data_IF_656662931906
#
_entry.id   IF_656662931906
#
_cell.length_a   1.000
_cell.length_b   1.000
_cell.length_c   1.000
_cell.angle_alpha   90.00
_cell.angle_beta   90.00
_cell.angle_gamma   90.00
#
_symmetry.space_group_name_H-M   'P 1'
#
loop_
_entity.id
_entity.type
_entity.pdbx_description
1 polymer ?
#
# COMPACT_ATOMS: atom_id res chain seq x y z
N UNK A 1 26.21 -19.16 -4.05
CA UNK A 1 26.53 -17.91 -4.81
C UNK A 1 25.08 -17.60 -5.71
N UNK A 2 24.28 -18.88 -6.33
CA UNK A 2 23.06 -19.12 -6.31
C UNK A 2 22.32 -18.42 -5.71
N UNK A 3 21.88 -18.94 -4.37
CA UNK A 3 20.98 -18.31 -3.72
C UNK A 3 21.07 -16.65 -3.47
N UNK A 4 22.37 -16.00 -3.37
CA UNK A 4 22.45 -15.01 -3.22
C UNK A 4 22.04 -13.98 -4.43
N UNK A 5 22.83 -14.40 -5.63
CA UNK A 5 22.39 -13.75 -6.79
C UNK A 5 20.75 -13.81 -7.01
N UNK A 6 19.89 -14.55 -6.29
CA UNK A 6 18.38 -14.54 -6.60
C UNK A 6 18.01 -13.95 -5.90
N UNK A 7 18.64 -13.60 -4.66
CA UNK A 7 18.09 -12.14 -3.47
C UNK A 7 18.33 -11.38 -4.29
N UNK A 8 19.63 -10.91 -4.24
CA UNK A 8 19.78 -9.87 -5.75
C UNK A 8 19.07 -9.01 -6.97
N UNK A 9 18.44 -10.58 -7.45
CA UNK A 9 17.38 -10.35 -8.24
C UNK A 9 16.25 -10.04 -7.34
N UNK A 10 16.19 -10.07 -7.10
CA UNK A 10 14.59 -10.15 -6.59
C UNK A 10 14.77 -8.26 -5.37
N UNK A 11 15.61 -8.18 -5.23
CA UNK A 11 15.90 -6.82 -4.08
C UNK A 11 15.59 -5.84 -5.16
N UNK A 12 16.53 -5.63 -6.72
CA UNK A 12 16.38 -5.21 -7.60
C UNK A 12 14.92 -4.22 -8.14
N UNK A 13 13.98 -4.97 -8.28
CA UNK A 13 12.76 -4.20 -8.76
C UNK A 13 12.64 -3.62 -7.46
N UNK A 14 12.55 -4.23 -6.41
CA UNK A 14 12.00 -3.16 -5.56
C UNK A 14 12.30 -1.89 -5.54
N UNK A 15 13.80 -2.16 -5.62
CA UNK A 15 14.79 -1.10 -5.28
C UNK A 15 14.41 0.25 -6.40
N UNK A 16 14.41 -0.44 -7.90
CA UNK A 16 13.67 0.05 -8.72
C UNK A 16 12.19 0.73 -8.34
N UNK A 17 11.54 0.12 -8.24
CA UNK A 17 9.83 0.56 -7.95
C UNK A 17 10.03 1.82 -6.74
N UNK A 18 10.83 1.43 -5.77
CA UNK A 18 10.96 2.53 -4.71
C UNK A 18 11.44 4.05 -4.99
N UNK A 19 12.47 3.85 -6.19
CA UNK A 19 13.58 5.00 -6.77
C UNK A 19 12.16 5.54 -7.51
N UNK A 20 11.57 4.74 -8.54
CA UNK A 20 10.50 5.74 -9.51
C UNK A 20 9.00 6.05 -8.90
N UNK A 21 8.96 5.30 -7.42
CA UNK A 21 7.37 6.43 -6.48
C UNK A 21 8.32 7.32 -6.06
N UNK A 22 9.44 7.17 -5.37
CA UNK A 22 10.21 8.58 -4.65
C UNK A 22 10.31 9.87 -5.94
N UNK A 23 10.54 9.24 -6.97
CA UNK A 23 10.80 10.59 -7.47
C UNK A 23 9.56 11.27 -8.68
N UNK A 24 8.60 10.40 -8.38
CA UNK A 24 7.15 10.76 -8.96
C UNK A 24 6.54 11.61 -7.89
N UNK A 25 7.11 11.27 -6.84
CA UNK A 25 6.47 12.40 -5.41
C UNK A 25 6.85 13.27 -4.79
N UNK A 26 8.39 13.07 -5.72
CA UNK A 26 9.21 14.83 -5.00
C UNK A 26 8.77 15.53 -6.16
N UNK A 27 8.32 14.53 -7.20
CA UNK A 27 8.55 15.71 -8.91
C UNK A 27 7.17 16.10 -8.94
N UNK A 28 5.93 15.81 -7.78
CA UNK A 28 4.58 15.82 -7.97
C UNK A 28 4.41 15.98 -9.58
N UNK A 29 4.40 15.20 -10.43
CA UNK A 29 4.23 14.32 -11.85
C UNK A 29 3.13 13.73 -11.86
N UNK A 30 2.58 13.45 -10.63
CA UNK A 30 1.37 12.52 -10.56
C UNK A 30 0.09 13.68 -10.56
N UNK A 31 -0.69 13.38 -11.40
CA UNK A 31 -2.30 14.21 -11.84
C UNK A 31 -3.00 14.19 -10.71
N UNK A 32 -3.38 15.37 -10.06
CA UNK A 32 -3.99 15.45 -8.82
C UNK A 32 -5.71 14.44 -9.24
N UNK A 33 -6.30 14.78 -10.24
CA UNK A 33 -7.11 14.15 -10.78
C UNK A 33 -7.15 12.62 -10.67
N UNK A 34 -6.20 11.94 -10.57
CA UNK A 34 -5.93 10.29 -10.23
C UNK A 34 -6.80 10.21 -8.59
N UNK A 35 -6.85 11.10 -7.35
CA UNK A 35 -7.02 11.29 -6.55
C UNK A 35 -8.35 11.81 -6.30
N UNK A 36 -9.08 12.11 -7.50
CA UNK A 36 -10.57 12.67 -7.37
C UNK A 36 -11.48 11.60 -7.79
N UNK A 37 -11.78 10.84 -7.11
CA UNK A 37 -12.77 9.48 -7.22
C UNK A 37 -13.34 9.08 -6.07
N UNK A 38 -14.41 8.30 -6.20
CA UNK A 38 -15.26 7.92 -5.16
C UNK A 38 -13.98 6.89 -4.42
N UNK A 39 -13.47 5.90 -5.08
CA UNK A 39 -12.18 5.00 -4.78
C UNK A 39 -10.86 5.53 -3.98
N UNK A 40 -10.38 6.70 -4.50
CA UNK A 40 -9.57 6.87 -3.58
C UNK A 40 -9.88 7.92 -2.49
N UNK A 41 -11.29 8.43 -2.42
CA UNK A 41 -12.03 9.40 -1.04
C UNK A 41 -12.66 8.48 -0.40
N UNK A 42 -12.85 7.29 -0.76
CA UNK A 42 -13.54 6.14 0.56
C UNK A 42 -12.61 6.67 1.51
N UNK A 43 -11.62 6.42 1.80
CA UNK A 43 -10.69 6.14 3.14
C UNK A 43 -10.58 7.69 3.75
N UNK A 44 -10.22 8.49 3.16
CA UNK A 44 -10.10 10.06 3.18
C UNK A 44 -11.97 10.21 4.27
N UNK A 45 -12.85 10.10 3.50
CA UNK A 45 -14.36 10.40 3.86
C UNK A 45 -14.47 9.42 4.98
N UNK A 46 -14.24 8.11 5.03
CA UNK A 46 -14.19 7.39 6.46
C UNK A 46 -13.87 8.25 7.38
N UNK A 47 -12.37 8.18 7.44
CA UNK A 47 -11.43 9.12 8.65
C UNK A 47 -11.60 10.51 8.69
N UNK A 48 -12.57 11.02 8.13
CA UNK A 48 -13.21 12.30 8.78
C UNK A 48 -14.33 12.12 9.85
N UNK A 49 -15.15 11.68 8.83
CA UNK A 49 -16.69 11.26 9.68
C UNK A 49 -16.05 10.29 11.01
N UNK A 50 -15.56 9.37 10.60
CA UNK A 50 -15.06 8.83 12.35
C UNK A 50 -14.16 9.17 12.74
N UNK A 51 -13.16 10.21 12.80
CA UNK A 51 -12.03 10.40 13.84
C UNK A 51 -12.11 11.51 14.13
N UNK A 52 -12.26 13.02 12.88
CA UNK A 52 -12.40 13.93 12.78
C UNK A 52 -13.58 14.41 13.35
N UNK A 53 -14.66 14.25 12.75
CA UNK A 53 -16.40 14.72 13.20
C UNK A 53 -16.87 13.80 13.94
N UNK A 54 -16.44 12.54 14.80
CA UNK A 54 -17.18 11.75 15.78
C UNK A 54 -18.46 11.26 15.45
N UNK A 55 -18.35 10.71 14.39
CA UNK A 55 -19.37 10.01 13.22
C UNK A 55 -19.03 8.48 13.35
N UNK A 56 -20.03 7.43 13.25
CA UNK A 56 -20.11 6.02 13.59
C UNK A 56 -20.04 5.49 12.82
N UNK A 57 -18.85 3.93 12.97
CA UNK A 57 -19.01 3.03 12.07
C UNK A 57 -20.36 2.25 11.53
N UNK A 58 -21.60 2.45 12.24
CA UNK A 58 -22.59 1.72 11.98
C UNK A 58 -23.19 2.94 10.62
N UNK A 59 -23.06 3.61 10.52
CA UNK A 59 -23.74 4.49 9.61
C UNK A 59 -22.79 4.44 8.35
N UNK A 60 -21.73 3.54 8.52
CA UNK A 60 -21.36 3.61 7.06
C UNK A 60 -21.40 1.80 6.61
N UNK A 61 -21.94 2.15 5.24
CA UNK A 61 -22.20 1.01 4.58
C UNK A 61 -20.51 0.53 3.65
N UNK A 62 -19.69 -0.99 4.80
CA UNK A 62 -18.45 -1.28 4.16
C UNK A 62 -18.48 -1.66 3.49
N UNK A 63 -17.35 -2.35 2.45
CA UNK A 63 -17.17 -2.59 1.53
C UNK A 63 -17.75 -4.65 1.83
N UNK A 64 -18.39 -5.36 1.52
CA UNK A 64 -18.73 -6.37 1.37
C UNK A 64 -17.53 -7.52 1.36
N UNK A 65 -16.64 -6.89 0.78
CA UNK A 65 -15.31 -7.48 -0.05
C UNK A 65 -14.29 -8.34 1.39
N UNK A 66 -14.22 -9.47 1.00
CA UNK A 66 -12.81 -9.78 2.05
C UNK A 66 -11.80 -9.24 1.95
N UNK A 67 -11.82 -8.40 2.54
CA UNK A 67 -10.30 -8.03 2.65
C UNK A 67 -9.03 -9.00 3.83
N UNK A 68 -8.06 -9.02 2.36
CA UNK A 68 -7.12 -10.06 3.16
C UNK A 68 -6.36 -9.07 4.65
N UNK A 69 -6.60 -8.20 4.14
CA UNK A 69 -6.13 -7.04 5.14
C UNK A 69 -6.73 -5.90 4.88
N UNK A 70 -7.67 -5.55 6.59
CA UNK A 70 -8.22 -4.49 5.89
C UNK A 70 -7.79 -2.81 5.94
N UNK A 71 -7.88 -2.29 4.74
CA UNK A 71 -7.37 -1.32 4.30
C UNK A 71 -7.86 0.13 5.02
N UNK A 72 -8.73 0.19 5.36
CA UNK A 72 -8.93 1.68 6.60
C UNK A 72 -8.32 1.49 7.67
N UNK A 73 -7.68 0.28 8.61
CA UNK A 73 -6.62 0.98 9.48
C UNK A 73 -5.59 0.75 9.57
N UNK A 74 -4.58 0.56 8.22
CA UNK A 74 -3.56 0.75 7.29
C UNK A 74 -3.59 2.41 7.25
N UNK A 75 -4.45 2.71 6.35
CA UNK A 75 -4.97 4.26 5.99
C UNK A 75 -4.96 5.12 7.32
N UNK A 76 -5.94 4.84 8.16
CA UNK A 76 -5.98 5.31 9.55
C UNK A 76 -4.86 5.73 10.37
N UNK A 77 -3.84 4.76 9.96
CA UNK A 77 -2.32 4.89 10.96
C UNK A 77 -1.41 5.95 9.80
N UNK A 78 -1.87 5.42 9.26
CA UNK A 78 -1.02 6.30 7.69
C UNK A 78 -1.16 7.85 7.66
N UNK A 79 -3.26 8.26 7.69
CA UNK A 79 -3.21 9.29 8.15
C UNK A 79 -3.10 10.37 9.56
N UNK A 80 -3.23 9.31 10.63
CA UNK A 80 -2.65 9.81 11.99
C UNK A 80 -1.27 10.51 11.90
N UNK A 81 -0.33 9.55 11.18
CA UNK A 81 0.93 9.93 11.29
C UNK A 81 1.39 11.09 9.97
N UNK A 82 1.02 11.27 8.97
CA UNK A 82 1.23 12.01 7.56
C UNK A 82 0.85 13.24 7.74
N UNK A 83 -0.42 13.25 8.85
CA UNK A 83 -1.47 14.63 9.18
C UNK A 83 -2.34 15.60 7.63
N UNK A 84 -2.15 14.76 6.43
CA UNK A 84 -2.45 14.75 5.65
C UNK A 84 -2.97 13.63 4.71
N UNK A 85 -4.41 13.73 3.86
CA UNK A 85 -4.88 12.34 3.00
C UNK A 85 -3.96 12.14 1.54
N UNK A 86 -2.99 13.31 1.29
CA UNK A 86 -2.25 12.90 0.11
C UNK A 86 -0.77 12.15 0.70
N UNK A 87 -0.34 12.52 2.18
CA UNK A 87 0.51 12.04 2.30
C UNK A 87 0.31 10.19 2.83
N UNK A 88 -1.18 10.27 3.19
CA UNK A 88 -1.19 8.93 4.01
C UNK A 88 -1.17 7.86 2.70
N UNK A 89 -1.93 8.46 1.56
CA UNK A 89 -2.07 7.55 0.12
C UNK A 89 -0.59 6.81 0.18
N UNK A 90 0.36 8.24 -0.39
CA UNK A 90 1.87 7.74 -0.12
C UNK A 90 2.04 6.55 0.12
N UNK A 91 2.04 6.69 1.89
CA UNK A 91 2.19 6.05 2.53
C UNK A 91 1.64 4.17 2.66
N UNK A 92 0.66 4.14 2.19
CA UNK A 92 -0.35 2.93 2.24
C UNK A 92 -0.13 2.11 0.89
N UNK A 93 0.04 3.26 -0.39
CA UNK A 93 0.81 2.68 -1.44
C UNK A 93 2.30 1.69 -1.19
N UNK A 94 3.27 2.38 -0.83
CA UNK A 94 4.14 2.04 -0.28
C UNK A 94 4.28 0.88 0.64
N UNK A 95 3.82 0.98 1.54
CA UNK A 95 3.81 -0.02 2.36
C UNK A 95 2.66 -1.59 2.01
N UNK A 96 1.84 -1.29 1.15
CA UNK A 96 1.14 -2.43 0.16
C UNK A 96 1.98 -3.22 -0.72
N UNK A 97 2.71 -2.14 -1.88
CA UNK A 97 4.03 -2.55 -2.31
C UNK A 97 4.90 -3.08 -1.68
N UNK A 98 5.40 -2.94 -0.85
CA UNK A 98 6.87 -3.76 -0.11
C UNK A 98 5.66 -4.85 0.60
N UNK A 99 4.89 -4.97 1.06
CA UNK A 99 4.06 -6.32 0.93
C UNK A 99 3.82 -7.36 0.34
N UNK A 100 3.51 -6.54 -0.51
CA UNK A 100 3.10 -7.31 -1.91
C UNK A 100 4.57 -7.96 -2.82
N UNK A 101 5.53 -7.17 -2.39
CA UNK A 101 7.15 -7.67 -3.04
C UNK A 101 7.52 -8.60 -2.14
N UNK A 102 7.86 -8.69 -1.04
CA UNK A 102 7.56 -9.73 0.01
C UNK A 102 6.98 -10.80 0.24
N UNK A 103 6.11 -10.93 -0.14
CA UNK A 103 5.38 -12.16 -0.46
C UNK A 103 5.63 -12.95 -1.19
N UNK A 104 5.91 -12.03 -2.67
CA UNK A 104 5.94 -12.58 -3.90
C UNK A 104 7.64 -13.15 -3.53
N UNK A 105 8.51 -12.38 -2.91
CA UNK A 105 10.10 -13.08 -2.86
C UNK A 105 9.76 -14.36 -1.96
N UNK A 106 9.13 -14.64 -0.79
CA UNK A 106 8.73 -15.16 -0.04
C UNK A 106 8.25 -16.92 -0.73
N UNK A 107 7.36 -16.66 -1.33
CA UNK A 107 6.37 -17.87 -2.51
C UNK A 107 7.63 -18.48 -3.52
N UNK A 108 8.35 -17.17 -4.15
CA UNK A 108 9.70 -17.62 -4.66
C UNK A 108 10.54 -18.37 -4.70
N UNK A 109 10.92 -18.24 -3.15
CA UNK A 109 11.86 -18.95 -2.10
C UNK A 109 11.05 -20.33 -1.99
N UNK A 110 10.11 -20.18 -1.49
CA UNK A 110 9.07 -21.62 -1.42
C UNK A 110 9.21 -22.30 -2.41
N UNK A 111 8.80 -22.10 -3.54
CA UNK A 111 8.50 -22.77 -5.10
C UNK A 111 10.30 -23.25 -5.19
N UNK A 112 11.35 -22.39 -5.14
CA UNK A 112 12.59 -22.72 -5.37
C UNK A 112 13.01 -24.36 -4.40
N UNK A 113 12.63 -24.20 -3.19
CA UNK A 113 13.04 -25.23 -2.25
C UNK A 113 12.35 -26.30 -2.55
N UNK A 114 11.04 -26.73 -3.00
CA UNK A 114 10.52 -28.12 -3.44
C UNK A 114 11.29 -29.04 -4.48
N UNK A 115 11.66 -30.10 -3.62
CA UNK A 115 11.58 -31.19 -4.31
C UNK A 115 11.32 -31.25 -5.82
N UNK A 116 12.04 -31.06 -7.32
CA UNK A 116 12.00 -31.17 -8.20
C UNK A 116 10.89 -33.09 -8.71
N UNK A 117 10.04 -33.47 -8.57
CA UNK A 117 9.39 -34.47 -8.79
C UNK A 117 9.49 -34.91 -10.39
#
# INVERSE_FOLDING_TARGET
MKRALYSALAALPALLAIAAMTTLYLQQAIDPMLFFNSDAQYLPALYADLVEQGGRLRQWYLTPAPYFLPDWPLYFAARWLSGDAFHAWALVMAAQALALWGLAALLARRYVALPQA
#
